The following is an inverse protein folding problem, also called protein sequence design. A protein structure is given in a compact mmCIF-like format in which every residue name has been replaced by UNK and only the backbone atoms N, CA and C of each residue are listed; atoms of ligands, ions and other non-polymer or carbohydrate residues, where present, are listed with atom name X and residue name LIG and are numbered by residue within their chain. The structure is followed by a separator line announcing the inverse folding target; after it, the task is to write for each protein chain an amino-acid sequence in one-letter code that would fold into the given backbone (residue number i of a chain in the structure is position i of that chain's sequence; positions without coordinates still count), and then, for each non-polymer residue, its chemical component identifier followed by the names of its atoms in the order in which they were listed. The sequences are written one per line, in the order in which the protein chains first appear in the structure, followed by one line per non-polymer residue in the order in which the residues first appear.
data_IF_440556891651
#
_entry.id   IF_440556891651
#
_cell.length_a   1.000
_cell.length_b   1.000
_cell.length_c   1.000
_cell.angle_alpha   90.00
_cell.angle_beta   90.00
_cell.angle_gamma   90.00
#
_symmetry.space_group_name_H-M   'P 1'
#
loop_
_entity.id
_entity.type
_entity.pdbx_description
1 polymer ?
#
# COMPACT_ATOMS: atom_id res chain seq x y z
N UNK A 1 37.96 -20.93 73.81
CA UNK A 1 37.10 -20.40 72.22
C UNK A 1 36.20 -21.55 71.88
N UNK A 2 35.37 -21.94 72.72
CA UNK A 2 33.49 -21.77 73.04
C UNK A 2 33.17 -21.07 71.72
N UNK A 3 32.06 -22.68 71.65
CA UNK A 3 31.19 -23.03 71.90
C UNK A 3 29.63 -22.57 70.44
N UNK A 4 29.35 -23.73 69.89
CA UNK A 4 28.03 -24.63 70.18
C UNK A 4 27.19 -24.03 70.08
N UNK A 5 26.35 -24.42 69.10
CA UNK A 5 24.44 -24.51 68.82
C UNK A 5 23.58 -23.92 69.82
N UNK A 6 22.46 -23.54 69.42
CA UNK A 6 21.40 -24.09 69.57
C UNK A 6 19.91 -23.55 69.22
N UNK A 7 18.55 -24.11 68.76
CA UNK A 7 17.38 -23.39 68.20
C UNK A 7 16.64 -23.30 69.54
N UNK A 8 15.91 -22.51 69.37
CA UNK A 8 14.51 -22.30 70.05
C UNK A 8 13.50 -21.16 69.50
N UNK A 9 12.41 -21.93 69.28
CA UNK A 9 11.18 -21.37 69.27
C UNK A 9 10.89 -20.46 70.07
N UNK A 10 9.77 -19.20 69.42
CA UNK A 10 8.65 -19.01 70.50
C UNK A 10 8.03 -18.07 69.56
N UNK A 11 5.97 -18.34 70.00
CA UNK A 11 5.47 -17.78 69.35
C UNK A 11 4.77 -17.14 70.52
N UNK A 12 4.05 -15.73 70.69
CA UNK A 12 3.32 -14.58 71.54
C UNK A 12 2.93 -13.74 70.77
N UNK A 13 1.34 -14.13 70.67
CA UNK A 13 0.31 -13.29 70.23
C UNK A 13 0.24 -11.72 70.37
N UNK A 14 -1.02 -11.68 70.27
CA UNK A 14 -2.10 -10.16 70.06
C UNK A 14 -0.99 -8.61 69.88
N UNK A 15 -2.06 -7.71 69.13
CA UNK A 15 -2.82 -6.98 68.83
C UNK A 15 -3.77 -6.76 67.22
N UNK A 16 -4.83 -6.87 66.85
CA UNK A 16 -5.58 -6.28 65.99
C UNK A 16 -5.26 -4.64 65.98
N UNK A 17 -5.28 -3.91 64.64
CA UNK A 17 -5.39 -2.51 64.56
C UNK A 17 -5.31 -2.28 63.15
N UNK A 18 -6.82 -2.11 62.76
CA UNK A 18 -7.24 -2.19 61.37
C UNK A 18 -6.58 -0.34 61.32
N UNK A 19 -5.72 -0.66 60.26
CA UNK A 19 -5.43 0.94 59.42
C UNK A 19 -5.97 0.72 57.78
N UNK A 20 -6.97 0.81 57.12
CA UNK A 20 -7.30 0.96 56.00
C UNK A 20 -6.93 2.30 55.50
N UNK A 21 -5.69 2.28 54.49
CA UNK A 21 -5.28 3.29 53.49
C UNK A 21 -5.90 2.90 52.26
N UNK A 22 -7.00 3.05 52.18
CA UNK A 22 -8.08 2.79 51.05
C UNK A 22 -7.40 4.59 50.12
N UNK A 23 -6.51 4.50 49.47
CA UNK A 23 -6.60 5.72 48.23
C UNK A 23 -5.68 5.46 47.02
N UNK A 24 -5.86 4.34 46.11
CA UNK A 24 -5.69 4.86 44.64
C UNK A 24 -6.19 4.91 43.61
N UNK A 25 -7.64 4.27 43.58
CA UNK A 25 -8.50 4.26 42.47
C UNK A 25 -9.36 4.98 41.50
N UNK A 26 -9.20 6.20 42.51
CA UNK A 26 -10.13 7.20 41.72
C UNK A 26 -9.12 8.32 40.78
N UNK A 27 -8.21 8.41 40.81
CA UNK A 27 -7.14 8.75 40.25
C UNK A 27 -7.25 8.68 38.60
N UNK A 28 -7.34 7.15 38.26
CA UNK A 28 -6.97 6.34 36.90
C UNK A 28 -8.22 6.62 35.81
N UNK A 29 -9.30 6.67 36.73
CA UNK A 29 -10.99 6.65 35.97
C UNK A 29 -11.04 8.39 35.40
N UNK A 30 -10.37 9.03 36.46
CA UNK A 30 -10.68 10.64 35.59
C UNK A 30 -10.12 10.59 34.35
N UNK A 31 -8.69 10.52 34.67
CA UNK A 31 -7.67 10.83 33.86
C UNK A 31 -7.95 10.07 32.30
N UNK A 32 -8.67 9.02 32.56
CA UNK A 32 -8.93 7.84 31.13
C UNK A 32 -9.98 8.58 30.49
N UNK A 33 -11.06 9.04 31.49
CA UNK A 33 -12.10 10.17 30.99
C UNK A 33 -11.93 11.14 29.93
N UNK A 34 -10.84 11.83 30.12
CA UNK A 34 -10.30 12.92 29.37
C UNK A 34 -9.75 12.74 28.75
N UNK A 35 -8.75 11.49 28.27
CA UNK A 35 -8.16 11.13 27.22
C UNK A 35 -8.84 10.76 26.02
N UNK A 36 -9.98 10.24 26.16
CA UNK A 36 -11.27 9.79 25.61
C UNK A 36 -12.16 11.02 25.12
N UNK A 37 -12.21 12.28 25.16
CA UNK A 37 -12.60 13.06 24.78
C UNK A 37 -13.15 14.06 23.86
N UNK A 38 -14.28 14.08 22.86
CA UNK A 38 -14.11 13.91 21.48
C UNK A 38 -13.63 12.87 20.56
N UNK A 39 -13.61 12.12 21.10
CA UNK A 39 -13.56 10.52 20.26
C UNK A 39 -14.14 10.55 19.04
N UNK A 40 -13.78 10.58 18.01
CA UNK A 40 -14.40 10.48 16.60
C UNK A 40 -15.10 11.75 16.05
N UNK A 41 -15.26 12.95 16.71
CA UNK A 41 -16.40 13.84 16.91
C UNK A 41 -15.72 15.18 15.76
N UNK A 42 -13.98 15.08 15.97
CA UNK A 42 -13.81 15.61 15.34
C UNK A 42 -12.91 14.95 13.71
N UNK A 43 -12.33 16.02 12.77
CA UNK A 43 -11.68 15.28 11.70
C UNK A 43 -12.17 16.27 10.41
N UNK A 44 -11.96 15.21 9.45
CA UNK A 44 -11.78 15.92 8.51
C UNK A 44 -12.55 13.91 7.33
N UNK A 45 -12.64 14.44 6.12
CA UNK A 45 -13.15 13.54 5.29
C UNK A 45 -12.57 12.42 4.94
N UNK A 46 -11.17 12.27 5.26
CA UNK A 46 -10.02 11.74 5.01
C UNK A 46 -9.74 11.00 6.53
N UNK A 47 -9.62 11.83 7.69
CA UNK A 47 -9.22 11.06 8.81
C UNK A 47 -10.11 11.75 9.99
N UNK A 48 -10.15 10.62 11.06
CA UNK A 48 -10.72 11.24 12.39
C UNK A 48 -9.96 11.50 13.19
N UNK A 49 -9.50 12.76 13.60
CA UNK A 49 -8.61 13.33 15.03
C UNK A 49 -8.99 14.42 15.40
N UNK A 50 -8.12 14.69 16.63
CA UNK A 50 -8.70 16.25 17.25
C UNK A 50 -7.60 16.93 17.48
N UNK A 51 -6.78 16.72 15.90
CA UNK A 51 -5.84 17.94 15.79
C UNK A 51 -6.02 18.22 14.62
N UNK A 52 -5.14 19.33 14.27
CA UNK A 52 -4.58 20.46 12.76
C UNK A 52 -3.73 20.34 12.90
N UNK A 53 -2.78 20.62 11.47
CA UNK A 53 -1.52 20.11 11.33
C UNK A 53 -1.06 21.99 10.59
N UNK A 54 -0.14 22.58 11.46
CA UNK A 54 0.61 23.28 10.74
C UNK A 54 1.84 22.89 9.28
N UNK A 55 1.11 23.23 8.34
CA UNK A 55 1.73 22.90 7.18
C UNK A 55 3.03 23.44 7.23
N UNK A 56 4.49 22.85 7.26
CA UNK A 56 5.75 23.52 6.81
C UNK A 56 6.14 24.13 5.90
N UNK A 57 5.24 23.93 4.78
CA UNK A 57 5.51 24.61 2.83
C UNK A 57 5.06 26.25 3.19
N UNK A 58 4.17 26.08 3.61
CA UNK A 58 3.00 27.70 3.71
C UNK A 58 2.83 28.23 4.88
N UNK A 59 3.09 27.45 6.17
CA UNK A 59 2.55 27.84 7.42
C UNK A 59 1.12 28.16 7.49
N UNK A 60 -0.08 27.81 6.74
CA UNK A 60 -1.18 27.85 6.79
C UNK A 60 -1.51 26.23 7.65
N UNK A 61 -2.81 26.63 8.46
CA UNK A 61 -3.46 25.62 9.08
C UNK A 61 -4.44 24.43 8.03
N UNK A 62 -4.62 23.33 8.26
CA UNK A 62 -5.42 21.93 7.60
C UNK A 62 -5.31 21.35 8.29
N UNK A 63 -6.73 20.12 8.55
CA UNK A 63 -7.06 19.13 9.05
C UNK A 63 -5.70 18.30 8.44
N UNK A 64 -6.20 17.63 7.57
CA UNK A 64 -4.77 16.97 7.23
C UNK A 64 -3.58 17.16 5.94
N UNK A 65 -3.26 16.41 5.65
CA UNK A 65 -2.13 16.51 4.32
C UNK A 65 -2.92 16.25 3.24
N UNK A 66 -4.04 15.22 3.04
CA UNK A 66 -5.18 15.35 1.79
C UNK A 66 -5.75 16.66 1.59
N UNK A 67 -6.42 17.14 2.54
CA UNK A 67 -7.09 18.83 2.76
C UNK A 67 -6.15 19.87 2.30
N UNK A 68 -4.66 19.76 2.87
CA UNK A 68 -3.77 20.93 2.46
C UNK A 68 -3.56 20.61 1.06
N UNK A 69 -3.30 18.91 0.15
CA UNK A 69 -3.16 18.90 -1.16
C UNK A 69 -4.17 19.21 -1.87
N UNK A 70 -5.05 19.16 -1.33
CA UNK A 70 -6.67 19.44 -2.20
C UNK A 70 -6.89 20.97 -2.23
N UNK A 71 -6.62 21.56 -1.25
CA UNK A 71 -6.52 22.87 -1.16
C UNK A 71 -5.51 23.83 -1.88
N UNK A 72 -4.47 22.91 -2.31
CA UNK A 72 -3.24 23.70 -2.79
C UNK A 72 -2.76 22.89 -4.02
N UNK A 73 -3.41 22.21 -4.90
CA UNK A 73 -3.51 21.88 -6.18
C UNK A 73 -2.48 22.33 -7.23
N UNK A 74 -1.91 21.80 -7.72
CA UNK A 74 -1.44 22.43 -8.50
C UNK A 74 0.11 23.35 -7.82
N UNK A 75 0.21 24.14 -6.80
CA UNK A 75 1.08 24.97 -6.15
C UNK A 75 2.25 24.01 -5.79
N UNK A 76 2.01 23.01 -4.94
CA UNK A 76 2.79 22.11 -3.81
C UNK A 76 2.16 21.33 -2.92
N UNK A 77 3.03 20.06 -2.82
CA UNK A 77 2.60 19.33 -1.67
C UNK A 77 3.15 19.31 -0.10
N UNK A 78 2.01 19.20 0.54
CA UNK A 78 3.11 18.91 1.84
C UNK A 78 3.19 17.76 2.55
N UNK A 79 5.08 17.77 2.64
CA UNK A 79 5.44 16.48 2.67
C UNK A 79 5.35 16.13 4.63
N UNK A 80 4.53 14.99 4.87
CA UNK A 80 4.26 14.12 5.76
C UNK A 80 4.99 14.44 7.00
N UNK A 81 6.60 13.92 7.08
CA UNK A 81 7.66 13.95 7.67
C UNK A 81 8.07 15.67 8.27
N UNK A 82 7.42 16.67 7.57
CA UNK A 82 8.31 18.14 7.77
C UNK A 82 7.69 18.61 8.84
N UNK A 83 6.37 17.72 9.52
CA UNK A 83 4.98 18.77 10.03
C UNK A 83 5.75 18.75 11.58
N UNK A 84 6.08 19.80 12.46
CA UNK A 84 7.00 19.92 13.73
C UNK A 84 5.09 20.51 14.85
N UNK A 85 4.44 20.86 14.32
CA UNK A 85 3.42 21.34 15.10
C UNK A 85 2.12 21.27 14.88
N UNK A 86 1.28 21.29 15.81
CA UNK A 86 0.04 20.63 15.88
C UNK A 86 -1.07 21.69 16.61
N UNK A 87 -2.22 21.14 16.04
CA UNK A 87 -3.51 22.73 17.23
C UNK A 87 -4.35 21.77 17.08
N UNK A 88 -4.39 21.61 18.64
CA UNK A 88 -5.62 20.67 19.63
C UNK A 88 -6.90 21.23 19.12
N UNK A 89 -7.65 20.43 18.60
CA UNK A 89 -9.06 20.83 18.34
C UNK A 89 -10.29 21.15 19.33
N UNK A 90 -9.47 20.33 20.14
CA UNK A 90 -10.44 20.90 21.76
C UNK A 90 -10.25 22.22 22.60
N UNK A 91 -9.07 22.70 22.63
CA UNK A 91 -8.49 23.93 23.58
C UNK A 91 -7.38 24.28 22.61
N UNK A 92 -7.37 24.54 21.14
CA UNK A 92 -7.03 25.23 20.30
C UNK A 92 -5.61 25.12 20.55
N UNK A 93 -4.54 24.70 21.32
CA UNK A 93 -3.54 25.17 22.15
C UNK A 93 -2.50 24.18 20.62
N UNK A 94 -1.50 25.22 20.37
CA UNK A 94 -0.56 24.66 19.44
C UNK A 94 0.73 24.22 20.17
N UNK A 95 1.42 23.46 19.76
CA UNK A 95 2.22 23.12 20.75
C UNK A 95 3.35 21.32 19.20
N UNK A 96 4.34 21.47 19.63
CA UNK A 96 4.72 20.42 19.23
C UNK A 96 4.34 19.14 18.85
N UNK A 97 4.27 18.13 17.84
CA UNK A 97 3.63 16.84 17.24
C UNK A 97 3.88 15.97 18.48
N UNK A 98 3.05 15.70 19.10
CA UNK A 98 2.80 14.79 20.25
C UNK A 98 1.20 13.97 20.20
N UNK A 99 1.43 12.49 20.67
CA UNK A 99 -0.48 12.17 20.86
C UNK A 99 -1.13 12.71 21.40
N UNK A 100 -0.25 13.26 22.54
CA UNK A 100 -1.56 13.80 23.91
C UNK A 100 -1.52 15.18 23.81
N UNK A 101 -2.91 15.87 24.27
CA UNK A 101 -2.55 17.54 23.67
C UNK A 101 -1.81 17.53 25.37
N UNK A 102 -0.92 19.07 25.70
CA UNK A 102 0.04 19.16 26.31
C UNK A 102 -1.31 20.11 27.25
N UNK A 103 -2.10 20.88 26.73
CA UNK A 103 -2.94 21.55 27.95
C UNK A 103 -3.63 20.93 28.70
N UNK A 104 -4.88 20.24 27.40
CA UNK A 104 -6.00 19.89 28.21
C UNK A 104 -5.92 18.43 28.10
N UNK A 105 -5.06 17.31 28.15
CA UNK A 105 -4.77 16.56 28.42
C UNK A 105 -5.53 15.09 27.27
N UNK A 106 -6.00 15.56 26.40
CA UNK A 106 -6.75 14.97 25.17
C UNK A 106 -6.09 13.69 24.77
N UNK A 107 -5.91 12.81 24.25
CA UNK A 107 -5.50 12.24 23.25
C UNK A 107 -5.99 12.68 21.67
N UNK A 108 -4.73 13.18 20.90
CA UNK A 108 -5.12 13.66 19.71
C UNK A 108 -5.55 12.82 18.25
N UNK A 109 -4.98 11.18 18.52
CA UNK A 109 -5.21 10.58 17.45
C UNK A 109 -5.28 8.58 18.23
N UNK A 110 -6.23 7.85 18.35
CA UNK A 110 -6.22 6.65 18.51
C UNK A 110 -5.19 5.68 18.02
N UNK A 111 -4.71 5.93 17.17
CA UNK A 111 -4.21 5.55 16.25
C UNK A 111 -2.76 6.75 15.80
N UNK A 112 -1.38 6.88 16.67
CA UNK A 112 -0.80 7.70 16.62
C UNK A 112 0.81 7.07 15.73
N UNK A 113 1.21 7.78 14.42
CA UNK A 113 2.34 7.18 13.94
C UNK A 113 3.26 8.76 13.93
N UNK A 114 4.40 8.59 15.00
CA UNK A 114 4.85 9.74 15.46
C UNK A 114 6.28 9.98 13.78
N UNK A 115 6.33 8.63 13.41
CA UNK A 115 7.23 9.08 11.72
C UNK A 115 6.18 9.66 11.10
N UNK A 116 5.63 9.17 10.82
CA UNK A 116 4.85 9.62 9.79
C UNK A 116 3.86 11.09 10.06
N UNK A 117 3.75 11.85 11.34
CA UNK A 117 2.74 12.54 12.10
C UNK A 117 1.60 12.17 11.67
N UNK A 118 0.89 11.01 11.78
CA UNK A 118 -0.20 10.43 11.23
C UNK A 118 -1.47 10.29 12.49
N UNK A 119 -2.02 10.66 12.41
CA UNK A 119 -3.70 10.41 13.67
C UNK A 119 -4.75 10.13 13.25
N UNK A 120 -5.48 8.77 13.41
CA UNK A 120 -6.62 9.00 13.12
C UNK A 120 -7.24 7.99 14.66
N UNK A 121 -8.36 8.17 14.77
CA UNK A 121 -9.88 8.15 15.77
C UNK A 121 -10.28 6.47 15.37
N UNK A 122 -10.64 6.65 14.21
CA UNK A 122 -10.95 4.87 13.65
C UNK A 122 -9.88 3.89 13.54
N UNK A 123 -9.79 3.40 14.75
CA UNK A 123 -8.90 2.22 14.66
C UNK A 123 -9.54 1.01 13.84
N UNK A 124 -10.83 1.00 13.27
CA UNK A 124 -11.61 0.26 12.32
C UNK A 124 -10.78 -0.37 10.90
N UNK A 125 -10.22 0.64 10.49
CA UNK A 125 -9.20 0.85 9.35
C UNK A 125 -7.74 -0.28 9.52
N UNK A 126 -7.47 -0.53 10.74
CA UNK A 126 -6.21 -1.01 10.67
C UNK A 126 -5.26 -0.73 10.74
N UNK A 127 -4.68 0.65 11.45
CA UNK A 127 -3.60 1.55 10.76
C UNK A 127 -2.57 0.17 11.20
N UNK A 128 -1.28 0.48 10.40
CA UNK A 128 0.21 0.34 10.80
C UNK A 128 1.25 0.75 10.15
N UNK A 129 2.31 1.13 10.55
CA UNK A 129 3.75 1.56 9.96
C UNK A 129 4.40 0.69 9.21
N UNK A 130 4.23 0.35 8.24
CA UNK A 130 5.77 -0.41 7.70
C UNK A 130 7.30 0.41 7.53
N UNK A 131 7.80 0.11 8.23
CA UNK A 131 9.03 0.48 8.70
C UNK A 131 9.78 0.66 7.13
N UNK A 132 9.58 -0.84 6.24
CA UNK A 132 10.86 -0.81 4.93
C UNK A 132 9.66 0.29 4.03
N UNK A 133 8.85 0.67 4.29
CA UNK A 133 7.90 1.02 3.27
C UNK A 133 8.56 2.95 3.94
N UNK A 134 8.44 2.78 5.28
CA UNK A 134 8.56 4.21 5.79
C UNK A 134 7.34 5.20 5.60
N UNK A 135 6.31 4.42 5.67
CA UNK A 135 4.62 4.92 5.73
C UNK A 135 3.34 4.34 6.31
N UNK A 136 2.56 4.86 6.85
CA UNK A 136 1.52 3.74 7.26
C UNK A 136 0.29 3.15 6.30
N UNK A 137 0.03 1.90 6.36
CA UNK A 137 -0.90 1.39 5.56
C UNK A 137 -2.25 1.55 6.43
N UNK A 138 -3.40 0.93 6.01
CA UNK A 138 -4.23 0.78 6.48
C UNK A 138 -4.91 -1.39 5.87
N UNK A 139 -5.83 -1.30 6.54
CA UNK A 139 -6.14 -2.98 6.38
C UNK A 139 -6.06 -4.10 7.05
N UNK A 140 -5.06 -3.50 8.39
CA UNK A 140 -4.61 -4.63 9.43
C UNK A 140 -3.32 -5.09 9.16
N UNK A 141 -2.22 -4.94 10.06
CA UNK A 141 -0.57 -5.49 9.76
C UNK A 141 -0.62 -6.90 9.04
N UNK A 142 -1.24 -7.82 9.62
CA UNK A 142 -1.81 -9.32 9.90
C UNK A 142 -1.97 -9.85 8.61
N UNK A 143 -2.89 -8.46 7.39
CA UNK A 143 -3.19 -9.15 6.17
C UNK A 143 -2.44 -8.90 5.10
N UNK A 144 -1.27 -8.16 5.68
CA UNK A 144 -0.22 -7.36 4.69
C UNK A 144 1.38 -8.26 4.90
N UNK A 145 1.95 -7.96 4.09
CA UNK A 145 3.47 -8.76 3.52
C UNK A 145 4.02 -7.28 2.88
N UNK A 146 4.96 -6.84 3.11
CA UNK A 146 6.52 -6.06 2.54
C UNK A 146 7.24 -7.39 1.68
N UNK A 147 6.99 -7.29 0.25
CA UNK A 147 7.65 -7.50 -0.85
C UNK A 147 9.46 -6.49 -0.78
N UNK A 148 10.38 -7.55 -0.24
CA UNK A 148 11.66 -6.69 -0.40
C UNK A 148 11.82 -6.65 -1.60
N UNK A 149 11.68 -7.16 -2.57
CA UNK A 149 11.94 -7.21 -4.28
C UNK A 149 11.17 -6.55 -4.79
N UNK A 150 9.96 -6.09 -4.16
CA UNK A 150 9.44 -4.84 -4.80
C UNK A 150 9.48 -3.84 -4.12
N UNK A 151 9.95 -3.84 -3.16
CA UNK A 151 10.10 -2.43 -2.10
C UNK A 151 8.80 -1.79 -1.63
N UNK A 152 7.53 -2.83 -1.35
CA UNK A 152 6.22 -2.20 -1.12
C UNK A 152 5.63 -3.49 -0.68
N UNK A 153 4.57 -2.66 0.19
CA UNK A 153 4.00 -4.02 0.79
C UNK A 153 2.42 -4.20 -0.37
N UNK A 154 2.11 -5.60 0.05
CA UNK A 154 0.76 -6.30 -0.80
C UNK A 154 0.15 -7.00 0.16
N UNK A 155 -1.22 -6.93 -0.01
CA UNK A 155 -2.16 -8.08 0.32
C UNK A 155 -0.99 -8.95 0.32
N UNK A 156 -1.76 -10.12 1.80
CA UNK A 156 -1.42 -12.10 2.20
C UNK A 156 -1.76 -12.76 0.74
N UNK A 157 -2.69 -12.16 0.26
CA UNK A 157 -3.54 -13.14 -0.90
C UNK A 157 -2.27 -13.20 -2.40
N UNK A 158 -1.36 -12.61 -2.14
CA UNK A 158 -0.39 -12.20 -3.56
C UNK A 158 0.83 -12.65 -2.85
N UNK A 159 0.98 -12.65 -1.35
CA UNK A 159 2.30 -14.03 -0.96
C UNK A 159 3.13 -14.92 -1.93
N UNK A 160 3.42 -14.89 -2.69
CA UNK A 160 4.66 -15.81 -3.80
C UNK A 160 3.60 -15.77 -4.96
N UNK A 161 2.37 -15.51 -5.04
CA UNK A 161 1.97 -14.88 -6.71
C UNK A 161 2.41 -14.48 -7.60
N UNK A 162 2.50 -13.46 -7.07
CA UNK A 162 2.95 -11.74 -7.91
C UNK A 162 4.31 -11.72 -8.56
N UNK A 163 4.37 -11.82 -10.11
CA UNK A 163 5.64 -11.71 -11.00
C UNK A 163 6.50 -10.40 -10.13
N UNK A 164 7.34 -10.62 -9.09
CA UNK A 164 8.31 -9.42 -9.01
C UNK A 164 8.66 -8.73 -9.71
N UNK A 165 8.33 -7.28 -9.53
CA UNK A 165 9.27 -6.04 -10.73
C UNK A 165 9.94 -4.91 -9.75
N UNK A 166 11.01 -5.03 -9.52
CA UNK A 166 11.80 -4.26 -9.00
C UNK A 166 11.25 -2.42 -8.92
N UNK A 167 11.08 -1.84 -7.61
CA UNK A 167 10.59 -0.82 -7.81
C UNK A 167 9.16 -0.46 -8.16
N UNK A 168 8.30 -1.45 -8.96
CA UNK A 168 6.85 -1.65 -9.68
C UNK A 168 6.28 -0.11 -9.11
N UNK A 169 6.23 -0.06 -7.31
CA UNK A 169 5.16 1.06 -6.87
C UNK A 169 5.73 2.69 -7.25
N UNK A 170 7.44 2.14 -7.55
CA UNK A 170 7.92 3.42 -7.32
C UNK A 170 8.13 4.45 -8.61
N UNK A 171 6.74 4.36 -9.19
CA UNK A 171 6.60 5.12 -10.87
C UNK A 171 5.20 5.47 -11.19
N UNK A 172 5.42 6.54 -11.98
CA UNK A 172 3.97 7.42 -12.20
C UNK A 172 3.39 6.00 -13.55
N UNK A 173 1.74 6.02 -12.71
CA UNK A 173 0.96 5.38 -13.57
C UNK A 173 1.35 5.62 -15.55
N UNK A 174 1.58 4.83 -16.04
CA UNK A 174 1.15 5.07 -17.43
C UNK A 174 0.43 5.60 -18.08
N UNK A 175 -0.77 5.48 -17.32
CA UNK A 175 -2.20 5.89 -17.87
C UNK A 175 -2.36 7.61 -17.63
N UNK A 176 -2.95 7.32 -16.13
CA UNK A 176 -3.14 8.66 -15.72
C UNK A 176 -2.02 9.61 -15.39
N UNK A 177 -0.61 9.28 -14.95
CA UNK A 177 0.39 9.99 -14.97
C UNK A 177 0.70 10.31 -13.07
N UNK A 178 -0.33 10.02 -12.45
CA UNK A 178 -0.57 10.03 -10.86
C UNK A 178 0.79 8.84 -10.46
N UNK A 179 1.40 9.46 -9.51
CA UNK A 179 2.82 8.34 -8.75
C UNK A 179 2.25 7.30 -7.56
N UNK A 180 2.40 5.98 -8.00
CA UNK A 180 1.57 5.28 -7.74
C UNK A 180 1.79 4.97 -6.04
N UNK A 181 3.30 5.22 -5.61
CA UNK A 181 3.44 4.93 -4.18
C UNK A 181 2.71 6.27 -3.12
N UNK A 182 2.45 7.59 -3.54
CA UNK A 182 1.64 8.24 -2.61
C UNK A 182 0.04 8.46 -2.60
N UNK A 183 -0.49 7.82 -4.12
CA UNK A 183 -1.59 7.93 -4.28
C UNK A 183 -2.63 7.16 -3.41
N UNK A 184 -3.89 7.40 -3.19
CA UNK A 184 -4.68 7.13 -2.39
C UNK A 184 -5.48 5.84 -3.10
N UNK A 185 -5.34 5.80 -4.43
CA UNK A 185 -6.21 5.06 -5.15
C UNK A 185 -5.89 3.35 -5.41
N UNK A 186 -6.68 2.58 -5.04
CA UNK A 186 -6.39 1.20 -5.12
C UNK A 186 -5.22 1.07 -6.44
N UNK A 187 -4.65 0.13 -6.44
CA UNK A 187 -3.66 -0.48 -7.00
C UNK A 187 -3.43 -1.79 -7.28
N UNK A 188 -3.26 -2.01 -9.38
CA UNK A 188 -3.52 -3.52 -9.35
C UNK A 188 -2.03 -3.95 -9.76
N UNK A 189 -1.40 -5.42 -9.69
CA UNK A 189 -0.22 -5.40 -10.02
C UNK A 189 -0.93 -6.90 -11.38
N UNK A 190 -0.30 -6.20 -11.95
CA UNK A 190 -0.49 -6.57 -13.40
C UNK A 190 -0.23 -8.09 -13.35
N UNK A 191 -0.05 -9.24 -14.34
CA UNK A 191 0.81 -10.26 -14.71
C UNK A 191 2.13 -10.62 -14.62
N UNK A 192 2.56 -9.48 -15.39
CA UNK A 192 3.55 -9.08 -15.97
C UNK A 192 4.61 -8.29 -15.04
N UNK A 193 4.24 -8.32 -13.68
CA UNK A 193 4.49 -7.63 -12.51
C UNK A 193 4.70 -6.01 -12.33
N UNK A 194 4.28 -5.17 -13.45
CA UNK A 194 4.28 -3.98 -13.36
C UNK A 194 2.18 -3.94 -12.77
N UNK A 195 2.74 -2.28 -11.98
CA UNK A 195 1.87 -2.15 -11.37
C UNK A 195 1.08 -0.62 -11.61
N UNK A 196 -0.22 -0.71 -12.32
CA UNK A 196 -0.75 0.75 -12.61
C UNK A 196 -2.24 0.99 -11.49
N UNK A 197 -3.00 1.83 -11.57
CA UNK A 197 -4.36 2.07 -10.75
C UNK A 197 -5.35 1.32 -11.18
N UNK A 198 -6.33 0.65 -10.49
CA UNK A 198 -7.23 -0.14 -10.65
C UNK A 198 -8.01 0.28 -11.78
N UNK A 199 -8.42 1.86 -11.39
CA UNK A 199 -9.14 2.43 -12.23
C UNK A 199 -8.69 2.42 -14.17
N UNK A 200 -7.42 2.73 -13.68
CA UNK A 200 -6.89 2.40 -15.37
C UNK A 200 -6.94 1.16 -16.07
N UNK A 201 -6.82 0.35 -14.87
CA UNK A 201 -6.47 -1.18 -15.53
C UNK A 201 -8.01 -1.36 -15.92
N UNK A 202 -9.37 -1.04 -15.53
CA UNK A 202 -10.75 -1.07 -15.94
C UNK A 202 -11.02 -0.29 -16.96
N UNK A 203 -10.80 0.82 -17.25
CA UNK A 203 -10.37 1.84 -18.22
C UNK A 203 -10.19 1.28 -19.53
N UNK A 204 -9.15 0.80 -19.31
CA UNK A 204 -8.08 -0.02 -20.37
C UNK A 204 -8.88 -1.18 -20.72
N UNK A 205 -9.24 -2.24 -19.77
CA UNK A 205 -10.28 -3.12 -20.87
C UNK A 205 -11.72 -2.37 -21.07
N UNK A 206 -12.09 -1.77 -20.98
CA UNK A 206 -13.21 -1.14 -21.47
C UNK A 206 -12.88 -0.97 -22.87
N UNK A 207 -12.04 -0.14 -22.67
CA UNK A 207 -11.18 0.18 -25.05
C UNK A 207 -10.82 -0.43 -25.16
N UNK A 208 -10.53 -2.01 -24.72
CA UNK A 208 -10.09 -3.46 -25.34
C UNK A 208 -9.29 -3.48 -25.53
N UNK A 209 -7.89 -2.68 -24.06
CA UNK A 209 -6.28 -2.64 -24.53
C UNK A 209 -6.06 -4.19 -23.48
N UNK A 210 -5.72 -5.09 -23.81
CA UNK A 210 -5.18 -6.07 -23.23
C UNK A 210 -3.99 -6.52 -23.05
N UNK A 211 -3.00 -5.25 -23.13
CA UNK A 211 -1.62 -5.28 -23.21
C UNK A 211 -1.01 -4.12 -22.42
N UNK A 212 -0.02 -4.56 -20.98
CA UNK A 212 0.15 -3.97 -20.52
C UNK A 212 1.12 -2.28 -21.42
N UNK A 213 0.93 -1.05 -20.75
CA UNK A 213 1.87 -0.28 -21.13
C UNK A 213 3.10 0.03 -21.42
N UNK A 214 3.74 -0.77 -20.85
CA UNK A 214 5.37 -0.70 -20.04
C UNK A 214 5.95 -1.62 -20.87
N UNK A 215 5.07 -3.03 -21.25
CA UNK A 215 5.99 -4.35 -22.03
C UNK A 215 5.08 -4.92 -22.76
N UNK A 216 4.37 -4.56 -22.98
CA UNK A 216 3.24 -5.49 -24.20
C UNK A 216 2.88 -6.20 -23.46
N UNK A 217 2.82 -6.84 -22.72
CA UNK A 217 2.64 -8.50 -22.42
C UNK A 217 0.89 -8.65 -22.14
N UNK A 218 0.11 -9.57 -22.50
CA UNK A 218 -1.09 -10.07 -22.16
C UNK A 218 -1.36 -9.71 -20.27
N UNK A 219 -2.42 -8.65 -19.94
CA UNK A 219 -2.80 -8.03 -18.62
C UNK A 219 -4.05 -9.23 -17.92
N UNK A 220 -4.73 -9.78 -19.05
CA UNK A 220 -6.03 -10.84 -18.66
C UNK A 220 -5.88 -12.35 -19.36
N UNK A 221 -6.66 -13.13 -19.22
CA UNK A 221 -6.38 -14.30 -19.75
C UNK A 221 -7.09 -14.13 -21.00
N UNK A 222 -6.65 -14.14 -22.21
CA UNK A 222 -6.63 -13.99 -23.63
C UNK A 222 -7.35 -15.49 -24.20
N UNK A 223 -7.75 -16.33 -23.14
CA UNK A 223 -6.95 -18.01 -23.97
C UNK A 223 -8.76 -18.03 -25.11
N UNK A 224 -9.73 -17.56 -25.05
CA UNK A 224 -10.42 -17.40 -25.18
C UNK A 224 -11.14 -16.99 -26.53
N UNK A 225 -10.23 -15.67 -26.56
CA UNK A 225 -9.57 -15.16 -27.87
C UNK A 225 -8.95 -15.44 -29.08
N UNK A 226 -7.64 -15.97 -28.18
CA UNK A 226 -7.08 -17.09 -28.90
C UNK A 226 -7.70 -17.78 -29.55
N UNK A 227 -8.23 -19.27 -29.29
CA UNK A 227 -9.67 -19.59 -29.80
C UNK A 227 -10.11 -19.30 -30.95
N UNK A 228 -10.89 -17.76 -30.67
CA UNK A 228 -11.36 -17.45 -31.86
C UNK A 228 -10.72 -16.98 -33.11
N UNK A 229 -9.36 -16.47 -32.82
CA UNK A 229 -8.89 -16.03 -34.20
C UNK A 229 -8.16 -17.77 -34.59
N UNK A 230 -7.64 -18.88 -33.66
CA UNK A 230 -7.69 -19.92 -34.27
C UNK A 230 -8.76 -20.59 -35.35
N UNK A 231 -9.94 -19.98 -34.87
CA UNK A 231 -10.89 -20.46 -36.20
C UNK A 231 -10.65 -19.92 -36.93
N UNK A 232 -11.10 -18.46 -37.41
CA UNK A 232 -10.82 -17.59 -37.99
C UNK A 232 -9.15 -18.03 -39.04
N UNK A 233 -8.28 -18.40 -38.54
CA UNK A 233 -7.59 -18.81 -39.42
C UNK A 233 -7.58 -20.27 -40.02
N UNK A 234 -8.33 -20.91 -39.50
CA UNK A 234 -8.59 -22.35 -40.19
C UNK A 234 -9.72 -21.81 -41.17
N UNK A 235 -10.60 -20.98 -40.91
CA UNK A 235 -11.92 -21.05 -42.31
C UNK A 235 -10.81 -19.84 -43.28
N UNK A 236 -9.40 -19.05 -43.31
CA UNK A 236 -9.27 -18.17 -44.09
C UNK A 236 -8.10 -18.73 -45.09
N UNK A 237 -8.08 -19.49 -45.55
CA UNK A 237 -7.36 -20.22 -46.56
C UNK A 237 -6.50 -19.00 -47.05
N UNK A 238 -4.89 -18.93 -46.80
CA UNK A 238 -4.19 -18.03 -47.05
C UNK A 238 -3.63 -18.46 -49.18
N UNK A 239 -3.72 -17.44 -49.79
CA UNK A 239 -3.25 -17.58 -51.12
C UNK A 239 -1.94 -17.98 -51.35
N UNK A 240 -1.69 -18.99 -52.13
CA UNK A 240 -0.24 -19.71 -52.76
C UNK A 240 0.98 -19.07 -52.26
N UNK A 241 0.73 -17.49 -52.88
CA UNK A 241 2.01 -16.17 -52.78
C UNK A 241 2.19 -16.01 -51.69
N UNK A 242 1.10 -15.97 -50.49
CA UNK A 242 1.43 -15.47 -49.14
C UNK A 242 1.52 -17.01 -48.28
N UNK A 243 1.95 -18.30 -48.68
CA UNK A 243 2.18 -19.28 -47.48
C UNK A 243 3.85 -19.50 -47.36
N UNK A 244 4.36 -18.46 -47.12
CA UNK A 244 5.68 -18.09 -46.75
C UNK A 244 5.72 -17.81 -45.39
N UNK A 245 6.99 -18.35 -44.71
CA UNK A 245 7.57 -18.08 -42.96
C UNK A 245 7.89 -16.81 -42.80
N UNK A 246 7.30 -16.45 -41.80
CA UNK A 246 7.96 -15.10 -40.89
C UNK A 246 8.48 -15.09 -39.49
N UNK A 247 9.15 -14.27 -38.89
CA UNK A 247 9.71 -14.33 -37.67
C UNK A 247 9.00 -13.90 -37.21
N UNK A 248 8.62 -14.16 -36.16
CA UNK A 248 8.10 -13.17 -34.04
C UNK A 248 8.70 -13.31 -33.30
N UNK A 249 7.95 -12.53 -32.62
CA UNK A 249 8.39 -12.34 -30.79
C UNK A 249 7.33 -12.54 -31.09
N UNK A 250 6.87 -13.27 -29.59
CA UNK A 250 5.83 -13.36 -28.70
C UNK A 250 6.52 -12.43 -27.72
N UNK A 251 4.97 -11.14 -27.69
CA UNK A 251 5.07 -10.38 -25.86
C UNK A 251 5.23 -11.35 -24.61
N UNK A 252 4.19 -12.29 -24.55
CA UNK A 252 4.28 -12.90 -23.61
C UNK A 252 5.08 -13.67 -22.57
N UNK A 253 5.69 -14.42 -23.80
CA UNK A 253 6.73 -15.33 -23.62
C UNK A 253 8.14 -15.07 -24.03
N UNK A 254 8.30 -13.57 -24.19
CA UNK A 254 9.43 -13.33 -24.92
C UNK A 254 10.37 -14.29 -25.95
N UNK A 255 9.86 -15.50 -26.29
CA UNK A 255 10.57 -16.04 -27.13
C UNK A 255 10.55 -15.97 -29.15
N UNK A 256 11.61 -16.37 -29.39
CA UNK A 256 11.74 -15.83 -31.09
C UNK A 256 10.46 -17.24 -31.80
N UNK A 257 9.92 -17.15 -32.86
CA UNK A 257 9.63 -18.77 -33.45
C UNK A 257 9.41 -18.26 -34.52
N UNK A 258 9.62 -18.95 -35.83
CA UNK A 258 9.21 -19.16 -37.17
C UNK A 258 7.84 -19.46 -37.49
N UNK A 259 7.00 -19.29 -38.02
CA UNK A 259 5.57 -19.44 -38.22
C UNK A 259 5.07 -19.14 -39.90
N UNK A 260 3.85 -19.91 -40.28
CA UNK A 260 3.79 -19.43 -41.91
C UNK A 260 2.84 -18.05 -41.24
N UNK A 261 3.37 -17.07 -42.40
CA UNK A 261 2.36 -15.80 -42.72
C UNK A 261 0.66 -15.95 -42.73
N UNK A 262 0.35 -14.82 -42.09
CA UNK A 262 -1.31 -15.18 -41.81
C UNK A 262 -1.67 -13.67 -41.45
N UNK A 263 -2.44 -13.20 -42.67
CA UNK A 263 -3.62 -11.90 -42.11
C UNK A 263 -4.02 -11.84 -41.08
N UNK A 264 -4.50 -12.62 -40.75
CA UNK A 264 -5.52 -12.96 -39.33
C UNK A 264 -4.44 -12.53 -38.06
N UNK A 265 -3.20 -13.14 -37.73
CA UNK A 265 -2.23 -13.19 -36.71
C UNK A 265 -1.54 -14.25 -36.82
N UNK A 266 -0.50 -13.90 -35.79
CA UNK A 266 0.77 -14.98 -35.94
C UNK A 266 0.73 -15.96 -34.45
N UNK A 267 0.20 -17.07 -34.06
CA UNK A 267 0.35 -17.90 -32.85
C UNK A 267 1.92 -18.76 -33.22
N UNK A 268 2.36 -18.23 -31.72
CA UNK A 268 3.70 -18.09 -30.88
C UNK A 268 3.33 -19.62 -31.08
N UNK A 269 4.19 -20.40 -31.33
CA UNK A 269 4.80 -21.79 -31.18
C UNK A 269 4.80 -22.68 -29.98
N UNK A 270 5.53 -21.68 -28.96
CA UNK A 270 5.36 -22.34 -27.38
C UNK A 270 4.71 -21.69 -26.44
N UNK A 271 3.67 -20.84 -26.71
CA UNK A 271 2.64 -20.36 -25.53
C UNK A 271 1.24 -20.14 -25.98
N UNK A 272 1.41 -19.94 -27.82
CA UNK A 272 0.06 -20.58 -28.46
C UNK A 272 -0.95 -19.08 -28.29
N UNK A 273 0.08 -17.80 -27.47
CA UNK A 273 -0.36 -16.44 -27.59
C UNK A 273 -0.21 -15.98 -29.05
N UNK A 274 -1.41 -15.22 -29.63
CA UNK A 274 -1.28 -14.18 -30.71
C UNK A 274 -0.91 -12.67 -30.46
N UNK A 275 -0.14 -12.75 -29.45
CA UNK A 275 0.26 -11.30 -28.60
C UNK A 275 1.65 -11.12 -29.62
N UNK A 276 2.16 -11.07 -30.51
CA UNK A 276 2.86 -11.64 -31.20
C UNK A 276 3.21 -10.19 -32.55
N UNK A 277 4.71 -9.66 -32.14
CA UNK A 277 4.86 -8.78 -33.53
C UNK A 277 6.09 -9.71 -34.58
N UNK A 278 6.00 -9.36 -35.64
CA UNK A 278 7.16 -9.50 -37.30
C UNK A 278 8.39 -9.30 -36.46
N UNK A 279 9.00 -9.84 -36.60
CA UNK A 279 10.68 -9.61 -36.72
C UNK A 279 11.56 -10.10 -37.65
N UNK A 280 13.02 -9.40 -37.87
CA UNK A 280 14.25 -9.87 -38.68
C UNK A 280 14.32 -11.12 -38.40
N UNK A 281 15.13 -12.09 -38.96
CA UNK A 281 15.64 -13.64 -38.29
C UNK A 281 16.44 -12.94 -37.19
N UNK A 282 16.66 -13.90 -36.46
CA UNK A 282 17.34 -14.36 -35.50
C UNK A 282 18.92 -14.12 -36.02
N UNK A 283 19.79 -13.09 -35.21
CA UNK A 283 21.40 -13.35 -35.74
C UNK A 283 21.84 -14.75 -35.59
N UNK A 284 22.06 -15.33 -36.48
CA UNK A 284 23.00 -16.82 -36.14
C UNK A 284 24.38 -16.83 -35.68
N UNK A 285 24.33 -16.96 -34.12
CA UNK A 285 25.29 -16.81 -33.25
C UNK A 285 26.91 -17.22 -34.04
N UNK A 286 27.85 -16.60 -34.38
CA UNK A 286 29.45 -16.83 -35.24
C UNK A 286 29.52 -18.68 -34.63
N UNK A 287 29.86 -19.74 -35.21
CA UNK A 287 30.13 -21.08 -35.64
C UNK A 287 31.47 -20.69 -34.87
#
# INVERSE_FOLDING_TARGET
METAASVVTDSSTVTDSTVTDSSTDADSSAADSRLGFGKMEFGCMHYRRRCKIRAPCCNEIFYCRHCHNESNSGLHELCRRDVQRVICLVCDTEQPVAQVCSNCGVNMGEYFCDVCKFYDDDLGKGQFHCNDCGICRVGGKENFFHCQKCGSCYSDGLRDKHSCVEHSMRRHCPICYEYLFDSLKETRVLKCGHTIHEECYDEMLEHARYTCPICSKSVCDMSKYWRQLDEEIAATIMPEDYRYKVWILCNDCNKVSEVFFHIVGHKCGHCNSYNTRTTSPPAVPPQ
#
